data_IF_636793526823
#
_entry.id   IF_636793526823
#
_cell.length_a   1.000
_cell.length_b   1.000
_cell.length_c   1.000
_cell.angle_alpha   90.00
_cell.angle_beta   90.00
_cell.angle_gamma   90.00
#
_symmetry.space_group_name_H-M   'P 1'
#
loop_
_entity.id
_entity.type
_entity.pdbx_description
1 polymer ?
#
# COMPACT_ATOMS: atom_id res chain seq x y z
N UNK A 1 -12.29 -48.08 26.56
CA UNK A 1 -11.65 -46.94 25.99
C UNK A 1 -10.99 -46.55 25.31
N UNK A 2 -11.05 -46.39 23.78
CA UNK A 2 -9.55 -46.35 22.84
C UNK A 2 -9.02 -45.54 22.96
N UNK A 3 -7.64 -46.03 23.68
CA UNK A 3 -6.19 -45.30 22.79
C UNK A 3 -6.02 -44.72 21.80
N UNK A 4 -5.92 -43.66 20.64
CA UNK A 4 -5.84 -43.65 19.95
C UNK A 4 -4.13 -42.78 19.42
N UNK A 5 -3.35 -43.59 18.95
CA UNK A 5 -2.08 -43.23 18.62
C UNK A 5 -1.47 -42.36 17.74
N UNK A 6 -0.88 -41.02 18.11
CA UNK A 6 -0.64 -39.92 17.33
C UNK A 6 0.68 -40.46 16.34
N UNK A 7 -0.01 -40.90 14.99
CA UNK A 7 1.17 -40.34 14.50
C UNK A 7 1.88 -39.42 13.55
N UNK A 8 3.41 -39.66 13.83
CA UNK A 8 3.95 -38.49 13.42
C UNK A 8 3.72 -38.85 11.57
N UNK A 9 3.57 -37.77 10.50
CA UNK A 9 3.89 -37.33 9.31
C UNK A 9 4.65 -36.95 8.88
N UNK A 10 6.61 -36.85 8.53
CA UNK A 10 7.13 -36.71 8.02
C UNK A 10 7.40 -36.74 6.36
N UNK A 11 7.19 -35.38 5.70
CA UNK A 11 7.18 -35.68 4.27
C UNK A 11 8.43 -34.83 3.81
N UNK A 12 9.08 -36.40 3.48
CA UNK A 12 10.37 -36.55 2.45
C UNK A 12 9.88 -36.02 0.70
N UNK A 13 10.49 -35.03 0.44
CA UNK A 13 10.36 -35.06 -1.02
C UNK A 13 11.97 -34.71 -1.44
N UNK A 14 12.40 -36.15 -1.96
CA UNK A 14 13.21 -35.87 -2.74
C UNK A 14 12.67 -35.58 -4.71
N UNK A 15 13.56 -34.17 -4.97
CA UNK A 15 14.05 -34.21 -6.20
C UNK A 15 15.51 -34.55 -6.40
N UNK A 16 15.71 -35.51 -7.34
CA UNK A 16 16.85 -35.48 -8.12
C UNK A 16 17.13 -34.56 -8.97
N UNK A 17 18.31 -34.71 -9.18
CA UNK A 17 19.24 -33.32 -10.41
C UNK A 17 19.08 -33.96 -11.78
N UNK A 18 18.39 -32.57 -12.08
CA UNK A 18 19.28 -33.34 -14.03
C UNK A 18 19.72 -31.30 -14.21
N UNK A 19 20.92 -31.69 -15.07
CA UNK A 19 21.60 -31.15 -14.76
C UNK A 19 21.81 -30.11 -15.72
N UNK A 20 21.62 -28.58 -15.85
CA UNK A 20 22.32 -27.20 -16.80
C UNK A 20 23.82 -27.06 -17.04
N UNK A 21 24.00 -26.49 -18.10
CA UNK A 21 25.32 -25.87 -18.34
C UNK A 21 26.11 -25.21 -17.88
N UNK A 22 26.78 -25.23 -17.02
CA UNK A 22 28.03 -24.09 -16.55
C UNK A 22 28.14 -23.38 -17.56
N UNK A 23 27.88 -22.28 -17.85
CA UNK A 23 28.24 -20.39 -18.42
C UNK A 23 29.48 -20.06 -17.65
N UNK A 24 30.23 -19.28 -18.60
CA UNK A 24 31.67 -18.55 -17.83
C UNK A 24 31.39 -17.67 -16.97
N UNK A 25 32.17 -18.12 -15.77
CA UNK A 25 32.64 -16.52 -14.89
C UNK A 25 33.42 -16.04 -15.31
N UNK A 26 32.92 -14.46 -15.90
CA UNK A 26 33.62 -13.54 -16.05
C UNK A 26 33.02 -12.23 -14.68
N UNK A 27 34.58 -12.72 -14.06
CA UNK A 27 35.03 -11.50 -13.14
C UNK A 27 35.13 -10.41 -13.42
N UNK A 28 34.00 -8.96 -13.40
CA UNK A 28 34.69 -7.67 -13.72
C UNK A 28 34.05 -7.30 -12.04
N UNK A 29 35.24 -6.57 -11.63
CA UNK A 29 35.33 -5.86 -11.08
C UNK A 29 34.48 -4.18 -11.43
N UNK A 30 33.43 -4.09 -11.03
CA UNK A 30 33.16 -2.53 -11.55
C UNK A 30 32.58 -1.73 -10.17
N UNK A 31 33.26 -1.20 -9.23
CA UNK A 31 33.12 -0.20 -8.76
C UNK A 31 31.46 0.16 -9.20
N UNK A 32 30.47 -0.16 -7.61
CA UNK A 32 29.23 0.03 -8.13
C UNK A 32 29.40 1.81 -7.87
N UNK A 33 28.38 2.04 -8.87
CA UNK A 33 28.00 3.46 -9.30
C UNK A 33 26.61 3.80 -8.80
N UNK A 34 25.89 4.70 -7.46
CA UNK A 34 24.75 4.65 -7.14
C UNK A 34 24.04 4.38 -8.42
N UNK A 35 22.81 3.35 -8.49
CA UNK A 35 21.84 3.22 -9.78
C UNK A 35 20.93 4.21 -9.20
N UNK A 36 20.94 5.09 -10.38
CA UNK A 36 20.27 6.02 -10.01
C UNK A 36 18.54 5.36 -11.06
N UNK A 37 17.73 5.53 -9.72
CA UNK A 37 16.52 5.05 -9.56
C UNK A 37 16.07 5.90 -11.13
N UNK A 38 15.46 5.50 -12.21
CA UNK A 38 14.84 6.44 -12.86
C UNK A 38 13.45 5.66 -12.60
N UNK A 39 12.98 7.12 -12.12
CA UNK A 39 11.78 7.36 -11.29
C UNK A 39 11.07 7.58 -12.99
N UNK A 40 10.07 7.02 -13.75
CA UNK A 40 9.20 7.78 -15.04
C UNK A 40 8.81 8.51 -14.37
N UNK A 41 9.07 9.86 -15.17
CA UNK A 41 8.31 11.19 -15.21
C UNK A 41 7.02 10.72 -14.73
N UNK A 42 6.65 11.39 -13.70
CA UNK A 42 5.21 11.05 -13.59
C UNK A 42 4.52 12.17 -14.23
N UNK A 43 4.59 12.11 -15.35
CA UNK A 43 3.76 12.92 -16.56
C UNK A 43 2.37 13.42 -16.65
N UNK A 44 2.82 14.64 -16.10
CA UNK A 44 1.31 15.23 -15.97
C UNK A 44 0.18 14.94 -15.05
N UNK A 45 0.37 15.03 -13.90
CA UNK A 45 -0.65 14.98 -12.98
C UNK A 45 -2.08 15.84 -13.44
N UNK A 46 -3.06 14.85 -13.73
CA UNK A 46 -4.06 15.49 -14.14
C UNK A 46 -4.40 16.26 -13.41
N UNK A 47 -4.76 17.59 -14.39
CA UNK A 47 -5.25 19.62 -13.29
C UNK A 47 -6.81 19.52 -13.13
N UNK A 48 -7.26 18.02 -12.63
CA UNK A 48 -8.83 18.26 -12.79
C UNK A 48 -8.55 19.48 -11.15
N UNK A 49 -9.26 20.71 -12.00
CA UNK A 49 -10.01 21.67 -10.12
C UNK A 49 -10.52 20.68 -9.32
N UNK A 50 -10.06 20.54 -8.01
CA UNK A 50 -10.40 20.08 -6.43
C UNK A 50 -12.16 20.76 -6.36
N UNK A 51 -12.69 19.33 -6.65
CA UNK A 51 -14.08 19.42 -7.00
C UNK A 51 -14.96 20.39 -5.47
N UNK A 52 -14.15 19.84 -4.22
CA UNK A 52 -14.90 20.43 -3.11
C UNK A 52 -14.01 20.65 -1.92
N UNK A 53 -14.33 21.67 -0.77
CA UNK A 53 -13.21 21.34 0.10
C UNK A 53 -12.87 19.74 1.12
N UNK A 54 -13.76 19.08 0.87
CA UNK A 54 -13.94 17.64 1.34
C UNK A 54 -13.16 16.71 0.54
N UNK A 55 -13.16 16.82 -0.85
CA UNK A 55 -12.30 16.50 -2.08
C UNK A 55 -10.59 16.08 -1.20
N UNK A 56 -10.25 15.14 -1.21
CA UNK A 56 -9.35 14.90 -0.96
C UNK A 56 -7.65 14.18 -2.37
N UNK A 57 -6.86 14.40 -2.46
CA UNK A 57 -5.64 13.99 -3.83
C UNK A 57 -5.82 12.54 -3.16
N UNK A 58 -6.48 11.51 -4.33
CA UNK A 58 -6.17 10.18 -4.08
C UNK A 58 -5.06 9.40 -5.25
N UNK A 59 -4.38 8.40 -4.96
CA UNK A 59 -3.75 7.87 -6.15
C UNK A 59 -4.56 6.32 -5.80
N UNK A 60 -5.36 5.80 -7.30
CA UNK A 60 -5.95 4.85 -7.44
C UNK A 60 -4.76 3.99 -8.25
N UNK A 61 -4.91 2.60 -7.18
CA UNK A 61 -3.82 1.55 -8.48
C UNK A 61 -5.67 0.04 -8.42
N UNK A 62 -5.81 0.49 -9.83
CA UNK A 62 -6.56 -0.24 -10.33
C UNK A 62 -6.37 -1.65 -10.70
N UNK A 63 -7.02 -3.12 -10.61
CA UNK A 63 -6.18 -4.05 -11.29
C UNK A 63 -5.88 -4.39 -12.94
N UNK A 64 -6.73 -3.51 -13.07
CA UNK A 64 -7.33 -3.23 -14.77
C UNK A 64 -6.28 -2.71 -15.88
N UNK A 65 -5.66 -1.69 -14.23
CA UNK A 65 -5.17 0.03 -15.09
C UNK A 65 -3.38 -0.49 -15.20
N UNK A 66 -2.48 -0.26 -15.97
CA UNK A 66 -1.19 -0.64 -15.94
C UNK A 66 -0.32 0.49 -15.76
N UNK A 67 -1.30 1.90 -15.15
CA UNK A 67 -0.77 2.83 -14.57
C UNK A 67 -1.49 3.74 -13.37
N UNK A 68 -1.14 3.74 -12.53
CA UNK A 68 -1.71 4.96 -11.12
C UNK A 68 -2.91 5.71 -12.13
N UNK A 69 -3.67 5.90 -11.49
CA UNK A 69 -4.60 7.60 -11.90
C UNK A 69 -4.58 8.14 -10.31
N UNK A 70 -4.57 9.54 -10.61
CA UNK A 70 -4.80 10.37 -10.09
C UNK A 70 -5.62 11.04 -9.94
N UNK A 71 -6.87 10.94 -8.75
CA UNK A 71 -8.27 11.38 -8.99
C UNK A 71 -8.05 12.30 -7.41
N UNK A 72 -9.55 13.25 -7.12
CA UNK A 72 -10.50 13.63 -6.00
C UNK A 72 -11.03 12.92 -5.63
N UNK A 73 -11.60 12.49 -4.28
CA UNK A 73 -12.37 11.18 -3.40
C UNK A 73 -12.24 12.18 -2.25
N UNK A 74 -13.83 12.20 -2.69
CA UNK A 74 -14.97 12.72 -1.34
C UNK A 74 -14.47 11.80 0.02
N UNK A 75 -14.21 12.39 0.56
CA UNK A 75 -13.83 12.65 2.33
C UNK A 75 -15.06 12.80 3.28
N UNK A 76 -15.95 12.23 3.16
CA UNK A 76 -17.41 12.36 4.09
C UNK A 76 -16.60 12.88 6.05
N UNK A 77 -17.53 13.71 6.55
CA UNK A 77 -17.30 13.42 8.12
C UNK A 77 -18.26 12.33 8.52
N UNK A 78 -17.75 11.29 9.19
CA UNK A 78 -18.28 10.77 10.24
C UNK A 78 -18.49 10.98 11.94
N UNK A 79 -19.88 10.90 12.36
CA UNK A 79 -20.00 11.36 13.56
C UNK A 79 -19.09 10.39 14.29
N UNK A 80 -18.44 10.31 15.29
CA UNK A 80 -18.13 9.64 16.32
C UNK A 80 -19.42 9.27 16.99
N UNK A 81 -20.39 8.39 17.49
CA UNK A 81 -21.03 7.89 18.45
C UNK A 81 -20.50 7.90 19.93
N UNK A 82 -19.51 8.26 20.00
CA UNK A 82 -19.32 7.49 21.35
C UNK A 82 -18.68 9.10 22.09
N UNK A 83 -18.64 10.37 21.03
CA UNK A 83 -18.09 11.48 21.56
C UNK A 83 -19.18 12.52 21.89
N UNK A 84 -19.81 12.67 22.76
CA UNK A 84 -20.37 13.56 23.27
C UNK A 84 -20.16 15.05 22.71
N UNK A 85 -18.98 15.01 22.18
CA UNK A 85 -18.18 16.44 22.09
C UNK A 85 -17.83 16.95 20.72
N UNK A 86 -19.07 16.13 20.30
CA UNK A 86 -18.88 16.59 18.17
C UNK A 86 -17.63 16.81 17.43
N UNK A 87 -16.82 15.62 18.05
CA UNK A 87 -15.67 15.10 17.37
C UNK A 87 -15.47 14.02 16.10
N UNK A 88 -16.21 14.80 14.72
CA UNK A 88 -16.04 13.58 13.97
C UNK A 88 -15.01 13.60 13.09
N UNK A 89 -14.22 12.32 12.81
CA UNK A 89 -13.80 12.10 11.76
C UNK A 89 -14.14 12.28 10.23
N UNK A 90 -12.70 12.31 9.18
CA UNK A 90 -13.16 12.24 8.06
C UNK A 90 -12.68 11.29 7.36
N UNK A 91 -13.80 9.99 7.07
CA UNK A 91 -13.30 9.07 5.99
C UNK A 91 -13.63 9.30 4.49
N UNK A 92 -13.18 8.37 3.80
CA UNK A 92 -13.29 8.55 2.71
C UNK A 92 -14.65 7.39 1.89
N UNK A 93 -15.00 7.76 0.63
CA UNK A 93 -16.25 6.98 0.46
C UNK A 93 -15.12 5.73 -0.49
N UNK A 94 -15.23 5.13 0.05
CA UNK A 94 -14.30 3.67 -0.89
C UNK A 94 -14.98 2.56 -1.61
N UNK A 95 -16.37 2.90 -1.26
CA UNK A 95 -17.04 1.65 -1.46
C UNK A 95 -17.74 1.29 -2.85
N UNK A 96 -17.35 2.11 -3.76
CA UNK A 96 -17.20 2.75 -5.33
C UNK A 96 -16.12 2.42 -5.95
N UNK A 97 -15.08 1.87 -4.90
CA UNK A 97 -13.53 1.90 -5.62
C UNK A 97 -13.11 0.56 -5.12
N UNK A 98 -12.99 0.35 -4.13
CA UNK A 98 -12.50 -0.56 -3.43
C UNK A 98 -13.64 -1.83 -3.04
N UNK A 99 -14.90 -1.87 -3.44
CA UNK A 99 -16.01 -2.73 -3.23
C UNK A 99 -16.94 -2.59 -1.34
N UNK A 100 -17.87 -2.59 -1.38
CA UNK A 100 -18.32 -2.38 -0.10
C UNK A 100 -18.30 -3.69 0.85
N UNK A 101 -16.98 -4.38 1.00
CA UNK A 101 -16.78 -5.58 1.69
C UNK A 101 -16.50 -5.20 3.21
N UNK A 102 -16.86 -6.16 4.34
CA UNK A 102 -16.48 -5.68 5.30
C UNK A 102 -15.48 -5.72 5.56
N UNK A 103 -14.24 -6.54 4.56
CA UNK A 103 -12.71 -6.73 4.93
C UNK A 103 -11.80 -5.80 4.41
N UNK A 104 -12.35 -4.67 4.04
CA UNK A 104 -11.83 -3.24 3.85
C UNK A 104 -10.92 -3.10 5.04
N UNK A 105 -9.67 -2.51 4.53
CA UNK A 105 -8.34 -2.34 5.96
C UNK A 105 -8.25 -0.60 5.41
N UNK A 106 -8.05 -0.12 6.54
CA UNK A 106 -7.14 1.88 5.98
C UNK A 106 -6.21 1.48 7.09
N UNK A 107 -5.07 1.73 6.69
CA UNK A 107 -3.95 2.30 7.52
C UNK A 107 -3.17 3.62 6.75
N UNK A 108 -2.74 3.95 8.00
CA UNK A 108 -2.53 5.26 8.34
C UNK A 108 -0.61 5.86 8.05
N UNK A 109 0.03 6.19 7.28
CA UNK A 109 0.99 6.74 7.46
C UNK A 109 1.70 7.88 7.70
N UNK A 110 2.31 8.23 8.59
CA UNK A 110 3.05 9.59 9.56
C UNK A 110 4.81 9.71 9.60
N UNK A 111 5.27 8.99 8.44
CA UNK A 111 6.43 8.43 8.63
C UNK A 111 7.04 7.92 7.34
N UNK A 112 8.24 8.50 7.26
CA UNK A 112 9.03 8.28 5.71
C UNK A 112 9.99 7.54 6.23
N UNK A 113 9.95 5.89 5.79
CA UNK A 113 11.03 5.17 6.46
C UNK A 113 12.27 4.84 5.48
N UNK A 114 12.23 5.07 4.07
CA UNK A 114 13.14 5.88 3.12
C UNK A 114 14.01 7.33 3.53
N UNK A 115 13.71 8.05 3.68
CA UNK A 115 13.71 9.78 4.36
C UNK A 115 14.25 9.46 5.66
N UNK A 116 13.88 8.64 6.91
CA UNK A 116 14.21 8.52 8.26
C UNK A 116 13.36 9.55 8.70
N UNK A 117 12.46 10.55 8.31
CA UNK A 117 11.76 11.85 8.83
C UNK A 117 10.25 11.76 8.81
N UNK A 118 9.60 12.13 9.30
CA UNK A 118 7.63 12.26 9.70
C UNK A 118 7.27 13.14 8.53
N UNK A 119 6.24 12.86 7.99
CA UNK A 119 5.65 13.22 6.87
C UNK A 119 4.58 14.57 7.60
N UNK A 120 4.80 15.39 6.93
CA UNK A 120 4.10 16.86 7.05
C UNK A 120 1.96 16.12 7.12
N UNK A 121 1.80 15.65 6.37
CA UNK A 121 0.51 15.37 6.25
C UNK A 121 0.38 13.52 6.20
N UNK A 122 -0.63 13.01 6.94
CA UNK A 122 -1.02 11.58 7.24
C UNK A 122 -1.20 11.30 5.40
N UNK A 123 -0.75 9.99 4.89
CA UNK A 123 -1.06 9.11 3.98
C UNK A 123 -1.71 7.90 4.59
N UNK A 124 -2.88 7.85 4.20
CA UNK A 124 -4.06 6.87 4.13
C UNK A 124 -4.14 6.05 3.38
N UNK A 125 -4.41 4.41 3.57
CA UNK A 125 -4.34 3.11 2.36
C UNK A 125 -5.50 2.61 2.64
N UNK A 126 -6.12 2.70 2.00
CA UNK A 126 -7.64 1.67 2.03
C UNK A 126 -7.30 0.26 0.55
N UNK A 127 -7.58 -0.95 1.47
CA UNK A 127 -7.39 -1.88 0.49
C UNK A 127 -8.04 -3.01 0.77
N UNK A 128 -8.17 -3.96 0.31
CA UNK A 128 -8.92 -5.57 0.76
C UNK A 128 -7.70 -5.93 1.19
N UNK A 129 -8.11 -7.14 2.38
CA UNK A 129 -7.50 -7.46 3.15
C UNK A 129 -7.33 -9.05 3.16
N UNK A 130 -8.26 -9.91 2.23
CA UNK A 130 -8.99 -11.28 1.75
C UNK A 130 -8.43 -10.96 0.43
N UNK A 131 -7.41 -10.55 -0.14
CA UNK A 131 -6.59 -10.05 -1.82
C UNK A 131 -6.58 -11.99 -2.05
N UNK A 132 -6.14 -12.66 -1.39
CA UNK A 132 -5.62 -14.12 -0.88
C UNK A 132 -6.94 -15.29 -1.78
N UNK A 133 -7.93 -15.09 -0.90
CA UNK A 133 -9.21 -15.74 -0.76
C UNK A 133 -10.31 -15.42 -1.70
N UNK A 134 -10.39 -13.54 -1.75
CA UNK A 134 -11.73 -13.44 -2.36
C UNK A 134 -11.95 -13.20 -4.19
N UNK A 135 -10.36 -14.08 -4.77
CA UNK A 135 -10.83 -13.91 -6.00
C UNK A 135 -9.76 -12.84 -6.22
N UNK A 136 -9.25 -11.85 -5.58
CA UNK A 136 -8.68 -10.75 -6.34
C UNK A 136 -7.93 -11.07 -7.34
N UNK A 137 -7.77 -10.01 -8.29
CA UNK A 137 -6.78 -10.40 -9.70
C UNK A 137 -5.77 -9.44 -9.18
N UNK A 138 -4.49 -9.63 -9.75
CA UNK A 138 -3.09 -9.02 -10.10
C UNK A 138 -3.17 -7.25 -10.16
N UNK A 139 -2.35 -6.98 -9.54
CA UNK A 139 -2.52 -5.22 -10.06
C UNK A 139 -1.65 -5.05 -10.47
N UNK A 140 -1.79 -4.64 -11.63
CA UNK A 140 -0.56 -4.43 -12.77
C UNK A 140 0.25 -3.06 -12.84
N UNK A 141 -0.95 -2.12 -11.53
CA UNK A 141 -0.46 -0.88 -11.27
C UNK A 141 0.70 -0.83 -10.42
N UNK A 142 0.79 -1.62 -9.78
CA UNK A 142 1.62 -1.78 -8.19
C UNK A 142 2.74 -2.15 -9.25
N UNK A 143 2.69 -3.77 -9.46
CA UNK A 143 3.93 -4.34 -10.06
C UNK A 143 4.63 -3.58 -11.17
N UNK A 144 4.08 -2.46 -11.71
CA UNK A 144 4.80 -2.04 -12.88
C UNK A 144 5.49 -0.59 -12.28
N UNK A 145 5.06 0.14 -10.63
CA UNK A 145 5.88 0.95 -9.84
C UNK A 145 7.08 0.05 -8.93
N UNK A 146 6.63 -1.11 -8.83
CA UNK A 146 7.82 -1.54 -7.81
C UNK A 146 8.61 -2.74 -8.65
N UNK A 147 8.56 -2.85 -9.76
CA UNK A 147 9.49 -3.32 -10.93
C UNK A 147 10.81 -2.62 -10.75
N UNK A 148 11.69 -2.92 -9.91
CA UNK A 148 12.58 -2.57 -9.63
C UNK A 148 13.71 -3.27 -10.03
N UNK A 149 13.56 -4.45 -10.78
CA UNK A 149 14.30 -5.10 -11.53
C UNK A 149 13.55 -6.36 -12.49
N UNK A 150 14.09 -6.62 -13.55
CA UNK A 150 13.39 -7.09 -14.00
C UNK A 150 12.80 -8.86 -13.90
N UNK A 151 12.15 -9.14 -13.70
CA UNK A 151 10.98 -10.14 -12.98
C UNK A 151 10.95 -9.82 -11.08
N UNK A 152 11.23 -8.78 -10.88
CA UNK A 152 11.35 -8.56 -9.25
C UNK A 152 10.38 -7.17 -9.09
N UNK A 153 9.06 -7.55 -9.00
CA UNK A 153 7.80 -6.49 -8.74
C UNK A 153 7.67 -7.70 -7.56
N UNK A 154 6.48 -6.20 -6.59
CA UNK A 154 5.40 -6.87 -5.65
C UNK A 154 4.27 -7.64 -6.26
N UNK A 155 4.08 -8.66 -6.10
CA UNK A 155 2.44 -9.19 -6.35
C UNK A 155 1.49 -8.66 -5.71
N UNK A 156 1.07 -7.55 -5.76
CA UNK A 156 -0.39 -7.37 -4.79
C UNK A 156 -1.29 -7.29 -5.46
N UNK A 157 -2.59 -8.09 -4.66
CA UNK A 157 -3.91 -8.05 -5.89
C UNK A 157 -4.88 -7.41 -5.18
N UNK A 158 -5.53 -7.22 -6.48
CA UNK A 158 -7.12 -6.39 -5.87
C UNK A 158 -6.59 -4.74 -5.90
N UNK A 159 -7.94 -3.86 -6.15
CA UNK A 159 -7.42 -2.39 -6.03
C UNK A 159 -7.31 -1.99 -4.48
N UNK A 160 -6.15 -0.65 -4.61
CA UNK A 160 -5.86 -0.07 -3.39
C UNK A 160 -5.37 1.70 -3.82
N UNK A 161 -6.35 2.29 -2.65
CA UNK A 161 -6.36 3.54 -2.71
C UNK A 161 -5.44 4.34 -1.88
N UNK A 162 -4.61 5.47 -2.40
CA UNK A 162 -3.80 6.20 -1.04
C UNK A 162 -4.23 7.27 -1.51
N UNK A 163 -4.66 7.96 -0.09
CA UNK A 163 -5.19 10.02 0.22
C UNK A 163 -3.93 10.18 1.02
N UNK A 164 -3.84 11.70 0.51
CA UNK A 164 -3.38 11.99 1.08
C UNK A 164 -4.52 12.98 2.45
N UNK A 165 -4.31 12.44 3.29
CA UNK A 165 -5.44 13.51 4.82
C UNK A 165 -4.25 14.42 5.70
N UNK A 166 -4.83 15.38 5.46
CA UNK A 166 -4.25 16.84 5.96
C UNK A 166 -4.20 16.78 7.63
N UNK A 167 -3.63 16.49 8.35
CA UNK A 167 -4.46 16.45 9.47
C UNK A 167 -4.81 17.68 10.10
N UNK A 168 -6.00 17.80 10.79
CA UNK A 168 -6.16 18.98 11.83
C UNK A 168 -5.63 19.35 12.54
N UNK A 169 -4.24 19.80 13.23
CA UNK A 169 -3.31 20.04 14.49
C UNK A 169 -4.49 20.02 15.35
N UNK A 170 -5.55 18.96 16.36
CA UNK A 170 -6.33 19.43 16.77
C UNK A 170 -5.61 19.16 18.59
N UNK A 171 -4.64 18.38 18.40
CA UNK A 171 -4.55 17.95 19.66
C UNK A 171 -3.05 17.80 19.94
N UNK A 172 -2.03 17.50 18.86
CA UNK A 172 -0.88 16.97 19.37
C UNK A 172 0.48 18.26 19.57
N UNK A 173 -0.33 19.55 18.99
CA UNK A 173 0.66 20.90 19.57
C UNK A 173 0.57 21.52 20.79
N UNK A 174 -0.18 20.86 21.85
CA UNK A 174 -0.31 21.13 23.17
C UNK A 174 0.61 20.09 24.13
N UNK A 175 2.10 19.41 23.60
CA UNK A 175 2.99 18.48 24.11
C UNK A 175 4.35 19.07 24.09
N UNK A 176 4.56 20.35 23.61
CA UNK A 176 5.85 21.42 23.45
C UNK A 176 6.05 22.29 24.28
N UNK A 177 4.76 22.37 25.23
CA UNK A 177 5.17 23.36 26.54
C UNK A 177 5.01 23.20 28.11
N UNK A 178 5.28 22.19 27.98
CA UNK A 178 5.24 21.30 29.27
C UNK A 178 6.71 20.21 29.80
N UNK A 179 7.75 20.49 29.76
CA UNK A 179 8.42 19.42 30.58
C UNK A 179 9.95 20.87 30.90
N UNK A 180 9.42 20.82 32.49
CA UNK A 180 10.48 21.25 33.66
C UNK A 180 12.16 20.97 33.44
#
# INVERSE_FOLDING_TARGET
MQSATKKSMTLNIAHDASALPTAPRNASNTTGAPTSYFVPQISTFATSKRPTAEHYRAVLFGPDKARPEFTWLLCKRVQDDDDNVGGGYQMPETDKIIGNDILIKHMSYQYNPRLKKPLQDTIMLAYREAVLIDGSRPNRSIASITATQPGGYHDWRGPSLHIRKKEKNSIHRLAKTLTW
#
